data_IF_950651725546
#
_entry.id   IF_950651725546
#
_cell.length_a   1.000
_cell.length_b   1.000
_cell.length_c   1.000
_cell.angle_alpha   90.00
_cell.angle_beta   90.00
_cell.angle_gamma   90.00
#
_symmetry.space_group_name_H-M   'P 1'
#
loop_
_entity.id
_entity.type
_entity.pdbx_description
1 polymer ?
#
# COMPACT_ATOMS: atom_id res chain seq x y z
N UNK A 1 -13.55 8.49 -3.20
CA UNK A 1 -13.23 8.98 -1.82
C UNK A 1 -13.53 10.38 -1.84
N UNK A 2 -14.09 10.06 -0.71
CA UNK A 2 -13.85 12.32 -0.47
C UNK A 2 -12.43 12.66 -0.22
N UNK A 3 -12.61 14.06 -0.92
CA UNK A 3 -11.43 14.44 -0.40
C UNK A 3 -11.84 15.43 0.77
N UNK A 4 -10.80 14.98 1.86
CA UNK A 4 -10.64 15.39 3.07
C UNK A 4 -9.48 16.67 3.28
N UNK A 5 -9.04 17.77 3.74
CA UNK A 5 -8.13 18.67 3.76
C UNK A 5 -7.39 18.55 5.29
N UNK A 6 -6.27 17.96 5.14
CA UNK A 6 -5.24 18.22 6.46
C UNK A 6 -5.30 19.05 7.14
N UNK A 7 -6.01 19.34 8.55
CA UNK A 7 -5.63 20.47 8.94
C UNK A 7 -4.94 20.49 10.31
N UNK A 8 -4.18 19.44 10.57
CA UNK A 8 -2.70 18.91 11.67
C UNK A 8 -1.52 19.63 11.46
N UNK A 9 -0.98 19.55 12.82
CA UNK A 9 0.11 20.30 12.97
C UNK A 9 1.49 20.67 11.49
N UNK A 10 1.47 21.97 11.13
CA UNK A 10 2.24 21.85 10.10
C UNK A 10 3.65 21.18 10.33
N UNK A 11 4.03 20.90 11.14
CA UNK A 11 5.66 20.68 11.66
C UNK A 11 5.85 19.44 11.14
N UNK A 12 4.49 18.66 10.72
CA UNK A 12 4.61 17.22 10.40
C UNK A 12 4.71 17.31 8.69
N UNK A 13 4.75 18.54 7.97
CA UNK A 13 4.25 19.09 6.61
C UNK A 13 5.64 19.43 6.25
N UNK A 14 6.17 19.57 4.42
CA UNK A 14 6.83 20.13 3.96
C UNK A 14 8.09 19.40 4.27
N UNK A 15 8.42 18.53 4.30
CA UNK A 15 9.73 17.38 3.57
C UNK A 15 9.00 15.96 2.99
N UNK A 16 10.30 15.24 2.93
CA UNK A 16 9.90 14.15 2.18
C UNK A 16 9.69 12.72 3.33
N UNK A 17 8.20 12.73 2.82
CA UNK A 17 7.84 11.62 3.97
C UNK A 17 8.86 9.97 4.19
N UNK A 18 10.14 9.86 3.26
CA UNK A 18 10.42 9.15 3.30
C UNK A 18 11.59 9.28 3.87
N UNK A 19 12.16 9.99 3.99
CA UNK A 19 13.99 10.39 4.65
C UNK A 19 14.17 11.66 5.36
N UNK A 20 12.92 12.57 5.32
CA UNK A 20 13.39 13.87 6.35
C UNK A 20 13.80 15.04 5.18
N UNK A 21 14.59 14.78 3.90
CA UNK A 21 14.81 15.58 3.11
C UNK A 21 13.65 16.70 2.74
N UNK A 22 14.63 17.38 1.66
CA UNK A 22 13.58 18.48 1.38
C UNK A 22 12.23 17.77 0.24
N UNK A 23 11.16 18.65 0.33
CA UNK A 23 9.86 18.71 -0.15
C UNK A 23 9.86 19.03 -1.91
N UNK A 24 10.42 18.24 -2.39
CA UNK A 24 10.64 18.85 -4.13
C UNK A 24 9.60 17.86 -5.05
N UNK A 25 9.00 17.04 -4.37
CA UNK A 25 7.88 16.19 -5.95
C UNK A 25 6.89 15.82 -4.78
N UNK A 26 5.62 15.48 -5.52
CA UNK A 26 4.80 14.65 -5.19
C UNK A 26 4.88 13.20 -5.80
N UNK A 27 4.58 12.35 -4.50
CA UNK A 27 4.70 10.88 -4.63
C UNK A 27 3.14 10.29 -4.21
N UNK A 28 2.67 9.77 -5.45
CA UNK A 28 1.19 8.47 -5.08
C UNK A 28 0.84 7.86 -4.35
N UNK A 29 -0.05 7.63 -3.23
CA UNK A 29 -0.33 6.88 -2.40
C UNK A 29 -1.59 6.38 -2.78
N UNK A 30 -2.01 4.86 -3.61
CA UNK A 30 -0.73 4.46 -3.64
C UNK A 30 -0.29 4.98 -5.43
N UNK A 31 1.01 4.47 -5.74
CA UNK A 31 1.52 4.82 -6.67
C UNK A 31 0.38 4.32 -7.86
N UNK A 32 0.97 5.24 -9.55
CA UNK A 32 -0.34 4.63 -10.03
C UNK A 32 -0.27 3.13 -10.54
N UNK A 33 0.63 2.65 -10.57
CA UNK A 33 1.13 1.33 -11.67
C UNK A 33 0.55 0.22 -10.48
N UNK A 34 -0.05 0.20 -9.40
CA UNK A 34 -0.80 -0.17 -8.78
C UNK A 34 -2.34 -0.31 -8.80
N UNK A 35 -2.98 0.79 -9.54
CA UNK A 35 -3.89 1.03 -9.94
C UNK A 35 -4.31 0.51 -11.15
N UNK A 36 -6.07 0.89 -11.46
CA UNK A 36 -5.91 0.89 -13.33
C UNK A 36 -6.79 1.85 -13.42
N UNK A 37 -6.70 2.05 -15.14
CA UNK A 37 -6.99 3.99 -14.96
C UNK A 37 -8.76 3.27 -15.88
N UNK A 38 -9.66 4.17 -15.35
CA UNK A 38 -9.58 5.54 -14.95
C UNK A 38 -9.48 5.64 -13.20
N UNK A 39 -8.47 5.99 -13.08
CA UNK A 39 -7.71 6.44 -11.76
C UNK A 39 -8.65 6.99 -10.89
N UNK A 40 -8.74 6.92 -9.72
CA UNK A 40 -9.69 7.64 -8.67
C UNK A 40 -9.50 9.24 -8.48
N UNK A 41 -10.38 10.16 -9.05
CA UNK A 41 -10.45 11.32 -9.02
C UNK A 41 -9.26 11.79 -8.30
N UNK A 42 -9.53 11.71 -6.59
CA UNK A 42 -8.93 12.38 -5.69
C UNK A 42 -7.48 11.24 -5.34
N UNK A 43 -6.73 11.15 -6.10
CA UNK A 43 -5.83 9.95 -5.51
C UNK A 43 -4.96 10.77 -4.54
N UNK A 44 -4.75 9.84 -3.46
CA UNK A 44 -4.35 10.73 -2.58
C UNK A 44 -2.29 10.86 -3.00
N UNK A 45 -1.63 11.84 -2.16
CA UNK A 45 -0.11 12.06 -2.63
C UNK A 45 0.35 13.29 -1.24
N UNK A 46 1.75 12.37 -1.13
CA UNK A 46 2.39 12.90 -0.06
C UNK A 46 3.34 13.44 -0.75
N UNK A 47 4.45 14.64 0.35
CA UNK A 47 5.85 15.12 -0.22
C UNK A 47 6.55 14.50 0.13
N UNK A 48 7.49 14.31 -1.18
CA UNK A 48 8.86 13.37 -1.28
C UNK A 48 9.76 14.25 -2.10
N UNK A 49 10.86 13.87 -1.93
CA UNK A 49 12.32 14.08 -2.22
C UNK A 49 12.23 13.60 -4.04
N UNK A 50 13.25 13.79 -4.33
CA UNK A 50 13.42 13.60 -5.79
C UNK A 50 13.97 11.87 -5.85
N UNK A 51 14.93 11.50 -5.21
CA UNK A 51 15.87 10.24 -4.86
C UNK A 51 14.64 9.70 -4.55
N UNK A 52 13.55 9.74 -3.40
CA UNK A 52 12.85 8.63 -2.88
C UNK A 52 11.70 8.44 -4.03
N UNK A 53 11.16 9.78 -4.73
CA UNK A 53 10.28 9.28 -5.15
C UNK A 53 10.51 8.41 -6.47
N UNK A 54 11.94 8.96 -7.14
CA UNK A 54 12.22 8.00 -8.41
C UNK A 54 13.07 6.76 -7.88
N UNK A 55 13.40 6.61 -7.06
CA UNK A 55 14.45 5.54 -6.58
C UNK A 55 13.64 3.97 -6.00
N UNK A 56 12.09 3.98 -6.21
CA UNK A 56 11.63 2.55 -6.11
C UNK A 56 10.39 2.74 -7.57
N UNK A 57 10.72 3.49 -8.32
CA UNK A 57 9.65 3.22 -9.56
C UNK A 57 9.96 1.57 -10.12
N UNK A 58 11.21 1.23 -10.20
CA UNK A 58 11.47 -0.11 -10.48
C UNK A 58 10.68 -1.13 -9.83
N UNK A 59 10.71 -1.43 -8.37
CA UNK A 59 10.21 -1.82 -7.64
C UNK A 59 8.54 -1.89 -7.73
N UNK A 60 8.46 -0.80 -7.59
CA UNK A 60 6.89 -0.49 -8.00
C UNK A 60 6.19 -1.11 -9.44
N UNK A 61 7.22 -1.37 -10.54
CA UNK A 61 6.30 -1.90 -11.54
C UNK A 61 6.75 -3.57 -10.98
N UNK A 62 7.69 -3.74 -10.58
CA UNK A 62 7.78 -5.41 -10.42
C UNK A 62 7.06 -5.74 -9.66
N UNK A 63 6.94 -4.91 -8.47
CA UNK A 63 5.45 -5.84 -7.50
C UNK A 63 4.18 -5.75 -7.95
N UNK A 64 3.94 -4.89 -8.79
CA UNK A 64 2.39 -4.85 -9.64
C UNK A 64 2.54 -6.04 -11.01
N UNK A 65 3.36 -5.74 -11.30
CA UNK A 65 3.85 -7.34 -12.84
C UNK A 65 3.47 -8.81 -11.87
N UNK A 66 4.25 -8.85 -10.59
CA UNK A 66 4.32 -9.84 -10.09
C UNK A 66 3.28 -10.70 -9.46
N UNK A 67 2.55 -9.72 -8.86
CA UNK A 67 0.78 -9.88 -8.57
C UNK A 67 0.11 -10.43 -9.48
N UNK A 68 0.27 -9.54 -10.56
CA UNK A 68 -1.11 -9.64 -12.02
C UNK A 68 -0.58 -11.10 -12.47
N UNK A 69 0.58 -11.44 -11.81
CA UNK A 69 1.42 -12.67 -13.24
C UNK A 69 1.04 -14.06 -12.11
N UNK A 70 1.33 -13.99 -10.79
CA UNK A 70 0.96 -14.63 -9.29
C UNK A 70 -0.93 -14.64 -9.58
N UNK A 71 -1.51 -13.86 -9.97
CA UNK A 71 -2.96 -13.91 -10.09
C UNK A 71 -3.40 -14.85 -11.21
N UNK A 72 -3.18 -14.56 -12.71
CA UNK A 72 -3.45 -15.02 -13.66
C UNK A 72 -2.55 -16.42 -13.66
N UNK A 73 -1.89 -16.34 -12.49
CA UNK A 73 -1.01 -18.07 -12.86
C UNK A 73 -0.18 -18.06 -14.34
N UNK A 74 0.34 -17.04 -15.05
CA UNK A 74 0.99 -16.79 -16.10
C UNK A 74 1.66 -15.64 -16.35
N UNK A 75 2.54 -15.59 -17.18
CA UNK A 75 3.50 -14.29 -17.35
C UNK A 75 3.08 -13.62 -19.07
N UNK A 76 2.63 -14.46 -19.95
CA UNK A 76 1.77 -14.26 -21.23
C UNK A 76 1.23 -12.89 -21.28
N UNK A 77 1.50 -11.59 -21.39
CA UNK A 77 0.99 -10.85 -21.68
C UNK A 77 -0.95 -10.47 -21.76
N UNK A 78 -0.95 -11.75 -23.02
CA UNK A 78 -2.49 -12.23 -23.32
C UNK A 78 -3.04 -12.44 -22.46
N UNK A 79 -3.20 -13.57 -21.31
CA UNK A 79 -3.32 -14.02 -20.19
C UNK A 79 -3.71 -13.23 -18.85
N UNK A 80 -3.01 -11.66 -18.84
CA UNK A 80 -3.34 -11.20 -17.94
C UNK A 80 -4.66 -10.75 -17.84
N UNK A 81 -5.27 -10.22 -17.06
CA UNK A 81 -6.38 -9.64 -16.87
C UNK A 81 -6.10 -7.62 -16.56
N UNK A 82 -5.15 -7.37 -16.01
CA UNK A 82 -4.61 -5.68 -16.10
C UNK A 82 -3.95 -5.51 -17.33
N UNK A 83 -4.73 -4.74 -18.16
CA UNK A 83 -4.16 -4.32 -19.76
C UNK A 83 -3.28 -3.50 -19.30
N UNK A 84 -2.90 -2.52 -18.33
CA UNK A 84 -1.84 -1.81 -18.23
C UNK A 84 -0.48 -2.13 -17.82
N UNK A 85 -0.15 -3.95 -17.11
CA UNK A 85 0.50 -4.52 -16.89
C UNK A 85 0.62 -5.17 -17.87
N UNK A 86 0.27 -5.69 -18.77
CA UNK A 86 0.15 -6.77 -19.76
C UNK A 86 0.66 -5.64 -21.23
N UNK A 87 0.62 -4.31 -20.83
CA UNK A 87 1.62 -3.15 -21.95
C UNK A 87 2.86 -3.06 -21.36
N UNK A 88 3.27 -3.09 -19.65
CA UNK A 88 4.35 -3.10 -19.28
C UNK A 88 5.22 -3.96 -19.80
N UNK A 89 4.78 -5.53 -19.45
CA UNK A 89 5.21 -6.70 -19.75
C UNK A 89 5.77 -7.07 -21.51
N UNK A 90 4.90 -5.99 -22.22
CA UNK A 90 5.32 -6.30 -23.56
C UNK A 90 6.27 -5.44 -24.07
N UNK A 91 6.03 -4.37 -23.76
CA UNK A 91 7.62 -3.09 -24.11
C UNK A 91 9.21 -3.63 -23.05
N UNK A 92 8.85 -4.51 -21.56
CA UNK A 92 9.74 -4.51 -20.69
C UNK A 92 10.30 -5.97 -20.90
N UNK A 93 11.13 -6.30 -21.80
CA UNK A 93 11.69 -7.68 -22.10
C UNK A 93 12.22 -7.96 -20.97
N UNK A 94 13.13 -7.17 -20.10
CA UNK A 94 14.17 -7.69 -19.08
C UNK A 94 13.14 -8.21 -18.24
N UNK A 95 11.96 -7.54 -17.63
CA UNK A 95 11.52 -7.58 -16.08
C UNK A 95 10.41 -8.96 -16.69
N UNK A 96 9.61 -8.99 -17.50
CA UNK A 96 9.22 -10.33 -18.05
C UNK A 96 10.14 -11.55 -17.91
N UNK A 97 11.27 -11.49 -18.39
CA UNK A 97 11.96 -12.63 -18.70
C UNK A 97 12.63 -12.29 -16.86
N UNK A 98 12.57 -11.67 -16.23
CA UNK A 98 12.78 -11.87 -14.45
C UNK A 98 11.72 -12.50 -14.08
N UNK A 99 10.27 -11.86 -14.14
CA UNK A 99 8.91 -13.12 -13.66
C UNK A 99 9.52 -14.13 -14.29
N UNK A 100 9.07 -14.62 -15.73
CA UNK A 100 9.24 -15.74 -15.92
C UNK A 100 10.39 -16.75 -15.42
N UNK A 101 11.37 -16.14 -14.89
CA UNK A 101 12.64 -16.98 -14.11
C UNK A 101 12.06 -17.23 -12.94
N UNK A 102 11.18 -16.66 -12.33
CA UNK A 102 11.06 -16.98 -11.02
C UNK A 102 9.70 -17.80 -10.72
N UNK A 103 9.14 -18.07 -12.12
CA UNK A 103 8.01 -19.00 -12.09
C UNK A 103 8.20 -19.94 -11.99
N UNK A 104 8.08 -21.39 -11.23
CA UNK A 104 8.56 -22.53 -12.08
C UNK A 104 6.87 -23.32 -11.45
N UNK A 105 6.57 -24.48 -12.15
CA UNK A 105 5.37 -25.54 -12.32
C UNK A 105 5.61 -26.28 -10.83
N UNK A 106 4.47 -26.12 -9.96
CA UNK A 106 4.64 -27.27 -9.05
C UNK A 106 3.04 -28.09 -9.29
N UNK A 107 3.21 -28.84 -7.99
CA UNK A 107 2.12 -29.91 -8.50
C UNK A 107 0.46 -29.08 -8.28
N UNK A 108 0.48 -28.30 -7.65
CA UNK A 108 -0.76 -27.73 -7.40
C UNK A 108 -1.05 -26.28 -8.50
N UNK A 109 -0.03 -26.31 -8.82
CA UNK A 109 -0.26 -24.79 -10.11
C UNK A 109 1.53 -24.36 -9.87
N UNK A 110 1.37 -23.27 -10.33
CA UNK A 110 2.53 -21.90 -10.65
C UNK A 110 3.19 -21.62 -9.27
N UNK A 111 4.21 -22.04 -9.10
CA UNK A 111 4.80 -20.92 -7.97
C UNK A 111 5.74 -20.23 -8.37
N UNK A 112 6.16 -19.40 -7.50
CA UNK A 112 6.33 -17.59 -7.59
C UNK A 112 7.57 -17.22 -6.45
N UNK A 113 8.81 -17.20 -6.96
CA UNK A 113 10.11 -17.21 -6.10
C UNK A 113 9.79 -15.47 -6.24
N UNK A 114 9.25 -14.77 -5.59
CA UNK A 114 8.82 -13.60 -5.16
C UNK A 114 10.29 -12.64 -4.46
N UNK A 115 10.83 -11.65 -5.01
CA UNK A 115 12.08 -10.60 -4.94
C UNK A 115 11.74 -9.79 -3.51
N UNK A 116 11.79 -10.38 -2.00
CA UNK A 116 10.90 -10.30 -0.78
C UNK A 116 11.58 -8.66 -0.66
N UNK A 117 12.99 -8.44 -1.14
CA UNK A 117 13.23 -7.33 -0.29
C UNK A 117 12.61 -5.68 -1.04
N UNK A 118 11.95 -6.28 -2.73
CA UNK A 118 11.25 -5.34 -3.51
C UNK A 118 10.63 -5.28 -3.17
N UNK A 119 9.63 -6.49 -2.61
CA UNK A 119 8.21 -5.89 -2.08
C UNK A 119 8.01 -5.68 -0.52
N UNK A 120 8.76 -5.48 -0.03
CA UNK A 120 8.89 -5.21 1.25
C UNK A 120 9.67 -3.85 1.26
N UNK A 121 10.30 -2.97 0.37
CA UNK A 121 10.58 -1.80 -0.15
C UNK A 121 9.10 -0.98 -0.27
N UNK A 122 8.59 -1.57 -1.04
CA UNK A 122 7.40 -0.78 -1.82
C UNK A 122 6.14 -1.30 -0.80
N UNK A 123 6.23 -1.89 0.14
CA UNK A 123 5.31 -2.13 1.43
C UNK A 123 5.30 -0.88 2.25
N UNK A 124 7.00 -0.84 2.84
CA UNK A 124 7.07 0.31 3.48
C UNK A 124 6.88 1.70 3.06
N UNK A 125 7.55 1.63 1.46
CA UNK A 125 7.33 3.39 0.90
C UNK A 125 5.37 3.46 1.24
N UNK A 126 4.56 2.73 0.42
CA UNK A 126 3.36 3.05 1.21
C UNK A 126 2.76 3.18 2.47
N UNK A 127 3.22 2.55 3.14
CA UNK A 127 2.56 3.02 4.84
C UNK A 127 2.98 4.06 5.18
N UNK A 128 4.34 4.29 5.25
CA UNK A 128 4.87 5.76 5.35
C UNK A 128 4.15 6.99 4.61
N UNK A 129 3.61 6.36 3.63
CA UNK A 129 2.96 7.09 2.75
C UNK A 129 1.84 7.46 3.27
N UNK A 130 1.25 6.31 4.04
CA UNK A 130 -0.33 6.38 4.40
C UNK A 130 -0.49 7.08 5.72
N UNK A 131 0.26 6.70 6.66
CA UNK A 131 0.96 7.62 7.91
C UNK A 131 1.32 8.40 7.98
N UNK A 132 1.76 9.12 6.65
CA UNK A 132 1.41 10.69 6.84
C UNK A 132 0.68 11.41 5.93
N UNK A 133 -0.15 10.80 5.16
CA UNK A 133 -1.56 11.30 4.56
C UNK A 133 -2.79 11.35 5.69
N UNK A 134 -2.95 10.17 5.99
CA UNK A 134 -4.34 9.79 6.76
C UNK A 134 -3.88 10.16 8.11
N UNK A 135 -3.06 10.33 9.15
CA UNK A 135 -2.67 10.58 10.23
C UNK A 135 -2.01 11.98 10.44
N UNK A 136 -1.17 12.26 9.89
CA UNK A 136 -0.58 13.77 9.58
C UNK A 136 0.82 13.19 10.91
N UNK A 137 1.07 11.98 10.51
CA UNK A 137 2.45 11.63 11.14
C UNK A 137 3.29 10.39 10.43
N UNK A 138 4.30 11.23 10.04
CA UNK A 138 5.41 10.70 8.91
C UNK A 138 6.70 9.88 9.99
N UNK A 139 6.25 9.00 9.23
CA UNK A 139 7.50 7.70 9.83
C UNK A 139 8.53 7.47 9.33
N UNK A 140 9.85 8.01 10.27
CA UNK A 140 10.90 8.21 9.24
C UNK A 140 11.86 6.92 9.74
N UNK A 141 11.80 6.58 10.58
CA UNK A 141 12.14 5.10 11.51
C UNK A 141 12.07 3.91 10.73
N UNK A 142 12.46 3.15 10.93
CA UNK A 142 12.19 1.68 10.18
C UNK A 142 11.58 1.44 11.69
N UNK A 143 10.37 0.53 10.87
CA UNK A 143 9.17 -0.20 11.79
C UNK A 143 9.85 -1.10 12.82
N UNK A 144 9.06 -1.43 13.91
CA UNK A 144 9.36 -2.23 14.97
C UNK A 144 8.70 -3.83 13.93
N UNK A 145 7.62 -3.65 13.17
CA UNK A 145 6.94 -4.89 12.09
C UNK A 145 6.85 -4.22 11.33
N UNK A 146 7.39 -5.36 10.19
CA UNK A 146 6.88 -5.41 8.38
C UNK A 146 6.50 -6.77 8.57
N UNK A 147 5.24 -7.01 8.31
CA UNK A 147 4.88 -8.18 7.76
C UNK A 147 3.98 -8.12 6.50
N UNK A 148 4.19 -9.27 5.66
CA UNK A 148 3.65 -9.35 4.11
C UNK A 148 3.59 -10.65 4.08
N UNK A 149 2.14 -11.22 3.40
CA UNK A 149 2.09 -12.86 3.75
C UNK A 149 0.34 -12.11 2.51
N UNK A 150 0.37 -13.15 1.40
CA UNK A 150 -0.53 -13.93 0.81
C UNK A 150 -1.85 -14.05 1.73
N UNK A 151 -3.03 -13.22 1.53
CA UNK A 151 -4.38 -14.00 2.35
C UNK A 151 -4.70 -15.14 2.01
N UNK A 152 -4.83 -15.78 0.34
CA UNK A 152 -4.47 -17.16 0.93
C UNK A 152 -3.96 -18.14 1.71
N UNK A 153 -2.69 -17.60 2.04
CA UNK A 153 -2.01 -18.43 2.77
C UNK A 153 -1.89 -17.75 4.23
N UNK A 154 -3.01 -17.26 4.93
CA UNK A 154 -2.97 -17.05 5.84
C UNK A 154 -4.13 -17.97 7.02
N UNK A 155 -3.80 -18.43 8.03
CA UNK A 155 -4.62 -19.17 8.49
C UNK A 155 -6.33 -18.38 8.72
N UNK A 156 -6.92 -19.19 9.20
CA UNK A 156 -8.58 -18.24 9.86
C UNK A 156 -7.96 -17.40 11.06
N UNK A 157 -6.84 -17.83 11.67
CA UNK A 157 -6.77 -16.99 12.84
C UNK A 157 -6.10 -15.66 12.71
N UNK A 158 -4.64 -16.11 11.67
CA UNK A 158 -4.27 -14.88 10.99
C UNK A 158 -5.27 -14.12 10.36
N UNK A 159 -5.69 -14.45 9.42
CA UNK A 159 -6.68 -13.86 8.76
C UNK A 159 -8.31 -13.07 9.06
N UNK A 160 -8.29 -13.44 10.21
CA UNK A 160 -9.11 -12.96 11.41
C UNK A 160 -8.72 -11.52 12.32
N UNK A 161 -7.35 -12.04 12.82
CA UNK A 161 -6.55 -10.84 13.37
C UNK A 161 -6.05 -9.81 12.38
N UNK A 162 -5.76 -10.13 11.18
CA UNK A 162 -5.49 -9.04 10.35
C UNK A 162 -6.59 -8.19 10.04
N UNK A 163 -7.89 -8.70 9.53
CA UNK A 163 -9.40 -8.07 9.21
C UNK A 163 -9.34 -7.01 10.57
N UNK A 164 -9.60 -7.65 11.64
CA UNK A 164 -10.31 -7.37 12.92
C UNK A 164 -9.90 -5.72 13.52
N UNK A 165 -10.93 -4.95 13.27
CA UNK A 165 -10.68 -3.89 13.53
C UNK A 165 -10.02 -3.64 14.93
N UNK A 166 -9.34 -2.95 15.25
CA UNK A 166 -8.79 -2.62 16.67
C UNK A 166 -9.48 -1.35 16.90
N UNK A 167 -10.69 -1.62 17.80
CA UNK A 167 -11.25 -0.99 18.76
C UNK A 167 -10.69 -0.21 19.57
N UNK A 168 -10.31 1.05 18.86
CA UNK A 168 -9.71 1.84 19.80
C UNK A 168 -10.81 2.89 20.27
N UNK A 169 -11.70 2.58 21.36
CA UNK A 169 -12.10 3.54 21.72
C UNK A 169 -11.53 4.02 23.03
N UNK A 170 -10.33 4.31 22.80
CA UNK A 170 -9.34 5.19 23.70
C UNK A 170 -8.27 6.03 22.89
N UNK A 171 -7.68 6.11 21.86
CA UNK A 171 -6.95 6.64 21.23
C UNK A 171 -8.02 7.90 20.08
N UNK A 172 -7.56 8.94 20.23
CA UNK A 172 -8.17 9.97 19.25
C UNK A 172 -6.89 10.01 18.00
N UNK A 173 -7.09 10.05 16.92
CA UNK A 173 -6.26 10.62 16.02
C UNK A 173 -5.78 12.30 16.17
N UNK A 174 -4.61 12.32 15.53
CA UNK A 174 -4.14 13.72 15.59
C UNK A 174 -5.27 14.69 15.39
N UNK A 175 -5.40 15.88 16.11
CA UNK A 175 -6.30 17.14 15.81
C UNK A 175 -6.07 17.79 14.40
N UNK A 176 -7.38 17.72 13.56
CA UNK A 176 -7.47 17.80 12.27
C UNK A 176 -6.98 17.36 11.45
N UNK A 177 -6.22 16.22 11.56
CA UNK A 177 -5.78 14.57 10.46
C UNK A 177 -7.22 14.25 9.77
N UNK A 178 -7.21 13.78 8.84
CA UNK A 178 -7.91 13.03 7.94
C UNK A 178 -8.26 11.54 8.60
N UNK A 179 -7.98 10.89 9.02
CA UNK A 179 -8.28 10.07 10.01
C UNK A 179 -9.37 10.64 11.09
N UNK A 180 -9.40 11.78 11.95
CA UNK A 180 -10.07 12.75 12.99
C UNK A 180 -11.17 13.08 12.10
N UNK A 181 -11.01 13.31 11.29
CA UNK A 181 -12.48 13.77 10.12
C UNK A 181 -13.46 12.85 10.25
N UNK A 182 -12.27 11.70 9.54
CA UNK A 182 -13.89 10.49 9.35
C UNK A 182 -14.17 9.96 9.97
N UNK A 183 -13.77 10.01 11.46
CA UNK A 183 -14.44 9.55 12.99
C UNK A 183 -15.46 10.70 13.14
N UNK A 184 -15.52 12.08 12.51
CA UNK A 184 -16.61 12.86 12.90
C UNK A 184 -17.70 13.03 12.10
N UNK A 185 -17.53 12.26 10.97
CA UNK A 185 -18.07 12.23 9.41
C UNK A 185 -19.11 11.32 9.68
N UNK A 186 -18.44 9.96 10.21
CA UNK A 186 -19.35 8.87 10.36
C UNK A 186 -19.70 8.59 11.59
N UNK A 187 -20.13 9.76 12.17
CA UNK A 187 -20.80 9.40 13.49
C UNK A 187 -20.67 8.42 14.39
N UNK A 188 -20.86 8.55 15.59
CA UNK A 188 -20.61 7.89 16.99
C UNK A 188 -20.96 5.74 16.64
N UNK A 189 -21.97 5.59 16.06
CA UNK A 189 -21.96 4.41 15.91
C UNK A 189 -21.72 3.70 14.48
N UNK A 190 -20.77 4.32 13.90
CA UNK A 190 -20.07 3.79 13.06
C UNK A 190 -17.91 4.40 13.36
N UNK A 191 -17.82 3.98 14.91
CA UNK A 191 -16.36 3.84 14.68
C UNK A 191 -15.90 2.92 14.51
N UNK A 192 -15.56 2.32 13.35
CA UNK A 192 -15.13 1.43 12.65
C UNK A 192 -14.03 2.24 11.48
N UNK A 193 -12.90 2.27 12.13
CA UNK A 193 -11.56 2.88 11.24
C UNK A 193 -11.83 1.53 10.24
N UNK A 194 -12.36 1.62 9.08
CA UNK A 194 -12.93 -0.03 8.55
C UNK A 194 -11.49 0.30 7.32
N UNK A 195 -11.45 -0.37 6.50
CA UNK A 195 -11.01 -0.26 5.30
C UNK A 195 -10.86 0.81 4.37
N UNK A 196 -10.16 1.34 3.67
CA UNK A 196 -10.57 2.52 2.93
C UNK A 196 -10.47 2.25 1.91
N UNK A 197 -11.03 1.67 0.93
CA UNK A 197 -10.88 1.62 -0.47
C UNK A 197 -10.63 2.57 -1.30
N UNK A 198 -9.56 2.36 -1.88
CA UNK A 198 -8.97 3.21 -3.51
C UNK A 198 -9.18 3.13 -4.40
N UNK A 199 -9.11 1.71 -4.77
CA UNK A 199 -9.89 1.50 -5.67
C UNK A 199 -10.30 -0.32 -5.59
N UNK A 200 -11.85 -0.78 -6.07
CA UNK A 200 -12.39 -1.95 -5.29
C UNK A 200 -11.63 -2.90 -6.09
N UNK A 201 -11.46 -4.09 -5.35
CA UNK A 201 -10.60 -5.40 -5.79
C UNK A 201 -8.74 -5.11 -5.88
N UNK A 202 -8.43 -3.86 -6.04
CA UNK A 202 -7.21 -3.89 -6.65
C UNK A 202 -6.38 -3.26 -5.38
N UNK A 203 -6.83 -2.26 -4.69
CA UNK A 203 -6.25 -1.71 -3.39
C UNK A 203 -7.74 -0.93 -2.29
N UNK A 204 -7.18 -1.58 -0.70
CA UNK A 204 -7.72 -0.84 0.47
C UNK A 204 -6.48 -0.67 1.39
N UNK A 205 -6.30 0.27 2.02
CA UNK A 205 -5.76 -0.03 3.18
C UNK A 205 -6.41 0.71 4.85
N UNK A 206 -5.87 0.97 5.69
CA UNK A 206 -6.61 1.05 7.12
C UNK A 206 -5.39 1.36 7.64
N UNK A 207 -5.23 2.67 8.64
CA UNK A 207 -4.46 3.03 9.79
C UNK A 207 -5.20 2.76 10.62
N UNK A 208 -4.36 2.54 12.31
CA UNK A 208 -4.54 2.73 13.19
C UNK A 208 -3.60 3.20 14.37
N UNK A 209 -3.77 3.60 15.38
CA UNK A 209 -2.97 4.27 16.40
C UNK A 209 -2.85 3.25 17.83
N UNK A 210 -3.85 2.49 17.96
CA UNK A 210 -4.37 1.41 19.44
C UNK A 210 -3.20 1.39 20.10
N UNK A 211 -2.35 0.69 19.19
CA UNK A 211 -1.13 0.20 20.30
C UNK A 211 0.12 0.24 19.19
N UNK A 212 0.45 1.17 19.50
CA UNK A 212 1.24 2.01 18.14
C UNK A 212 0.69 2.84 16.75
N UNK A 213 1.58 2.55 15.70
CA UNK A 213 1.20 3.78 14.84
C UNK A 213 1.37 2.20 13.51
N UNK A 214 -0.17 1.86 13.15
CA UNK A 214 -0.52 0.66 12.34
C UNK A 214 -0.52 0.84 11.30
N UNK A 215 -0.31 0.44 10.24
CA UNK A 215 -0.46 0.59 8.35
C UNK A 215 -1.05 -0.39 8.56
N UNK A 216 -2.16 -1.41 8.04
CA UNK A 216 -2.48 -2.30 7.02
C UNK A 216 -2.68 -1.94 5.61
N UNK A 217 -2.26 -2.59 4.63
CA UNK A 217 -2.26 -2.46 3.08
C UNK A 217 -3.08 -4.02 2.20
N UNK A 218 -3.94 -4.24 2.01
CA UNK A 218 -3.85 -5.71 0.71
C UNK A 218 -3.95 -4.80 -0.48
N UNK A 219 -3.25 -5.32 -0.96
CA UNK A 219 -2.83 -5.37 -2.76
C UNK A 219 -3.99 -6.22 -3.56
N UNK A 220 -4.85 -6.19 -4.74
CA UNK A 220 -5.20 -6.85 -5.41
C UNK A 220 -6.04 -8.11 -4.75
N UNK A 221 -6.30 -7.76 -3.27
CA UNK A 221 -7.04 -8.64 -2.50
C UNK A 221 -6.48 -9.88 -2.41
N UNK A 222 -5.22 -10.21 -2.58
CA UNK A 222 -4.45 -11.28 -2.77
C UNK A 222 -3.15 -10.79 -1.40
N UNK A 223 -2.76 -9.56 -1.36
CA UNK A 223 -1.52 -9.43 -1.09
C UNK A 223 -1.43 -8.77 0.27
N UNK A 224 -1.30 -9.00 1.99
CA UNK A 224 -1.81 -8.46 2.84
C UNK A 224 -0.57 -8.02 3.19
N UNK A 225 -0.23 -6.61 3.59
CA UNK A 225 0.82 -6.19 4.29
C UNK A 225 0.57 -5.24 5.42
N UNK A 226 1.43 -5.83 7.10
CA UNK A 226 0.86 -4.92 7.98
C UNK A 226 2.12 -4.24 8.38
N UNK A 227 2.75 -3.19 8.98
CA UNK A 227 3.67 -2.35 9.29
C UNK A 227 3.40 -1.90 10.51
N UNK A 228 3.90 -1.62 11.69
CA UNK A 228 4.06 -1.59 12.75
C UNK A 228 4.76 -0.15 13.34
N UNK A 229 4.75 0.62 13.98
CA UNK A 229 5.91 1.92 14.74
C UNK A 229 5.30 2.01 16.07
N UNK A 230 6.39 1.67 16.88
CA UNK A 230 5.67 1.44 18.44
C UNK A 230 6.26 3.25 18.39
#
# INVERSE_FOLDING_TARGET
MQQLRCYGDDRNKGFCVHCGGPDETVDHVPSKVLLDEPYPENLMATSACRKCNNGLSLDEEYLACLLECVIAGDTAPEKLHRAKIARILQENSSLLNRLQRARTDGEEGPVWAAENDRVSRVALKLARCHAAFELNEPQLQEPSHLGIKPLPLMTEDEREAFERDDDAFGIWPEVGSRAMQRVLVAGTDAFAGGWVTVQEGNYRFRTSQANGLIVKIVLREYLGCEIVWD
#
